data_IF_343552779777
#
_entry.id   IF_343552779777
#
_cell.length_a   1.000
_cell.length_b   1.000
_cell.length_c   1.000
_cell.angle_alpha   90.00
_cell.angle_beta   90.00
_cell.angle_gamma   90.00
#
_symmetry.space_group_name_H-M   'P 1'
#
loop_
_entity.id
_entity.type
_entity.pdbx_description
1 polymer ?
#
# COMPACT_ATOMS: atom_id res chain seq x y z
N UNK A 1 41.90 6.08 3.87
CA UNK A 1 40.49 5.61 3.49
C UNK A 1 40.43 4.16 3.94
N UNK A 2 41.35 3.82 5.11
CA UNK A 2 41.12 2.73 5.55
C UNK A 2 40.46 2.45 6.97
N UNK A 3 40.08 3.70 7.75
CA UNK A 3 39.82 3.67 9.44
C UNK A 3 38.08 3.62 9.01
N UNK A 4 37.44 3.47 7.96
CA UNK A 4 36.10 3.62 7.94
C UNK A 4 35.83 1.56 8.24
N UNK A 5 36.71 0.96 7.28
CA UNK A 5 36.37 -0.56 7.13
C UNK A 5 37.05 -1.50 8.44
N UNK A 6 37.91 -0.36 9.17
CA UNK A 6 38.59 -0.94 10.55
C UNK A 6 37.52 -0.62 11.64
N UNK A 7 36.42 0.39 11.28
CA UNK A 7 35.62 0.50 12.23
C UNK A 7 34.59 -0.23 12.15
N UNK A 8 34.28 -0.64 10.77
CA UNK A 8 32.78 -1.23 9.98
C UNK A 8 33.27 -2.71 10.70
N UNK A 9 34.38 -3.50 11.13
CA UNK A 9 34.68 -4.52 10.99
C UNK A 9 34.50 -5.18 12.67
N UNK A 10 34.59 -4.30 13.57
CA UNK A 10 34.06 -4.35 14.58
C UNK A 10 32.95 -4.62 15.38
N UNK A 11 31.61 -4.19 14.45
CA UNK A 11 30.67 -4.32 14.41
C UNK A 11 29.78 -5.81 14.65
N UNK A 12 30.81 -6.49 15.41
CA UNK A 12 30.37 -7.97 15.14
C UNK A 12 28.81 -8.08 16.33
N UNK A 13 27.73 -8.03 15.71
CA UNK A 13 26.60 -8.66 17.24
C UNK A 13 26.69 -10.11 17.29
N UNK A 14 27.35 -10.13 18.65
CA UNK A 14 26.92 -11.83 19.14
C UNK A 14 25.64 -12.13 19.17
N UNK A 15 25.57 -13.22 19.14
CA UNK A 15 23.86 -14.22 19.13
C UNK A 15 22.82 -14.31 20.29
N UNK A 16 23.77 -13.62 21.21
CA UNK A 16 23.29 -13.60 22.73
C UNK A 16 22.60 -12.14 22.62
N UNK A 17 23.12 -10.87 21.47
CA UNK A 17 22.38 -9.93 22.03
C UNK A 17 21.12 -9.35 20.41
N UNK A 18 20.69 -10.63 19.80
CA UNK A 18 19.73 -10.84 19.11
C UNK A 18 18.23 -10.00 19.87
N UNK A 19 18.24 -9.25 20.25
CA UNK A 19 16.67 -8.07 20.45
C UNK A 19 16.55 -7.43 19.84
N UNK A 20 15.53 -8.08 19.22
CA UNK A 20 14.72 -6.61 17.47
C UNK A 20 14.60 -5.87 18.30
N UNK A 21 15.40 -4.89 17.97
CA UNK A 21 14.86 -3.61 18.63
C UNK A 21 13.90 -2.95 17.81
N UNK A 22 12.68 -3.43 18.04
CA UNK A 22 11.58 -2.92 17.67
C UNK A 22 11.72 -1.26 18.15
N UNK A 23 11.77 -0.25 16.78
CA UNK A 23 11.55 1.08 17.74
C UNK A 23 10.01 1.22 17.78
N UNK A 24 9.81 1.24 19.57
CA UNK A 24 8.38 1.46 19.96
C UNK A 24 7.77 2.81 19.54
N UNK A 25 7.73 3.18 18.28
CA UNK A 25 6.85 4.51 17.89
C UNK A 25 6.17 4.14 17.01
N UNK A 26 5.63 2.52 16.56
CA UNK A 26 4.73 1.77 15.89
C UNK A 26 3.89 1.52 16.36
N UNK A 27 3.81 1.75 17.43
CA UNK A 27 1.95 0.99 18.33
C UNK A 27 0.97 1.65 17.61
N UNK A 28 0.42 2.54 16.90
CA UNK A 28 -0.50 3.77 16.74
C UNK A 28 -0.52 3.41 15.09
N UNK A 29 0.28 2.76 14.60
CA UNK A 29 0.10 3.02 13.04
C UNK A 29 -0.38 1.60 12.63
N UNK A 30 -0.45 0.59 12.99
CA UNK A 30 -1.34 -0.72 12.87
C UNK A 30 -3.01 -0.39 12.92
N UNK A 31 -3.10 0.48 11.49
CA UNK A 31 -4.40 0.82 11.38
C UNK A 31 -4.71 -0.73 10.56
N UNK A 32 -5.46 -1.58 10.72
CA UNK A 32 -5.13 -3.11 10.73
C UNK A 32 -5.46 -2.93 9.12
N UNK A 33 -4.83 -3.54 8.17
CA UNK A 33 -4.42 -4.06 6.82
C UNK A 33 -5.87 -4.34 6.25
N UNK A 34 -6.46 -4.64 7.29
CA UNK A 34 -8.39 -5.44 7.00
C UNK A 34 -8.74 -4.35 6.52
N UNK A 35 -8.45 -2.86 6.38
CA UNK A 35 -9.24 -1.68 5.54
C UNK A 35 -8.47 -1.27 4.02
N UNK A 36 -7.44 -1.91 4.10
CA UNK A 36 -6.76 -1.90 2.67
C UNK A 36 -7.28 -2.77 1.59
N UNK A 37 -6.93 -2.23 0.40
CA UNK A 37 -7.57 -2.97 -1.02
C UNK A 37 -5.63 -2.92 -2.20
N UNK A 38 -5.82 -3.47 -1.98
CA UNK A 38 -5.05 -4.03 -4.07
C UNK A 38 -5.77 -3.62 -5.04
N UNK A 39 -5.18 -2.46 -6.01
CA UNK A 39 -5.50 -1.99 -7.06
C UNK A 39 -4.68 -2.22 -8.41
N UNK A 40 -5.32 -2.89 -9.62
CA UNK A 40 -4.91 -2.06 -11.22
C UNK A 40 -5.39 -1.62 -11.79
N UNK A 41 -4.62 -1.19 -12.38
CA UNK A 41 -4.63 -0.14 -13.64
C UNK A 41 -5.09 -1.20 -14.86
N UNK A 42 -6.16 -1.06 -15.41
CA UNK A 42 -6.39 -2.16 -16.78
C UNK A 42 -5.99 -1.00 -17.99
N UNK A 43 -4.87 -0.43 -18.85
CA UNK A 43 -5.08 0.67 -20.05
C UNK A 43 -3.94 -0.08 -20.70
N UNK A 44 -4.14 0.30 -21.53
CA UNK A 44 -3.28 0.46 -22.45
C UNK A 44 -2.05 1.60 -22.18
N UNK A 45 -2.27 2.36 -21.86
CA UNK A 45 -1.50 3.29 -21.49
C UNK A 45 -1.89 3.76 -20.51
N UNK A 46 -0.80 4.32 -19.37
CA UNK A 46 -1.81 4.66 -17.99
C UNK A 46 -1.76 6.15 -17.63
N UNK A 47 -3.11 6.15 -16.88
CA UNK A 47 -3.77 7.33 -17.08
C UNK A 47 -2.64 8.58 -16.21
N UNK A 48 -2.33 9.60 -15.89
CA UNK A 48 -2.23 10.83 -14.92
C UNK A 48 -2.75 10.07 -13.58
N UNK A 49 -1.89 9.72 -13.05
CA UNK A 49 -2.61 9.12 -11.44
C UNK A 49 -3.09 9.98 -10.68
N UNK A 50 -1.84 10.89 -10.43
CA UNK A 50 -2.87 11.86 -9.30
C UNK A 50 -3.82 12.67 -9.50
N UNK A 51 -4.05 12.97 -11.08
CA UNK A 51 -5.75 13.15 -11.68
C UNK A 51 -7.06 12.35 -11.15
N UNK A 52 -6.25 10.62 -11.78
CA UNK A 52 -7.27 9.80 -11.46
C UNK A 52 -7.79 9.54 -10.05
N UNK A 53 -6.78 9.57 -9.27
CA UNK A 53 -6.82 10.18 -7.36
C UNK A 53 -7.12 10.83 -6.96
N UNK A 54 -7.43 12.40 -7.82
CA UNK A 54 -8.21 13.13 -6.89
C UNK A 54 -9.74 12.77 -7.42
N UNK A 55 -10.00 12.54 -8.72
CA UNK A 55 -11.74 12.03 -9.20
C UNK A 55 -11.82 10.90 -8.00
N UNK A 56 -11.06 10.13 -7.82
CA UNK A 56 -11.59 8.82 -7.00
C UNK A 56 -12.15 9.33 -5.55
N UNK A 57 -10.62 10.35 -4.85
CA UNK A 57 -11.23 10.53 -3.51
C UNK A 57 -12.26 11.62 -3.58
N UNK A 58 -12.76 12.29 -4.86
CA UNK A 58 -14.25 13.44 -5.00
C UNK A 58 -14.85 12.41 -4.89
N UNK A 59 -14.98 11.12 -5.44
CA UNK A 59 -16.31 11.09 -6.03
C UNK A 59 -16.62 9.41 -4.74
N UNK A 60 -15.71 8.85 -3.95
CA UNK A 60 -16.23 8.28 -3.24
C UNK A 60 -16.76 8.72 -1.93
N UNK A 61 -16.63 9.97 -1.34
CA UNK A 61 -17.63 10.25 -0.27
C UNK A 61 -17.03 9.28 0.99
N UNK A 62 -15.51 9.47 1.11
CA UNK A 62 -14.86 8.91 2.52
C UNK A 62 -15.10 9.34 3.61
N UNK A 63 -15.56 8.35 4.93
CA UNK A 63 -15.62 9.12 6.11
C UNK A 63 -14.21 10.02 6.18
N UNK A 64 -13.35 8.68 6.46
CA UNK A 64 -12.17 9.27 6.51
C UNK A 64 -10.86 9.57 5.24
N UNK A 65 -10.35 9.49 5.93
CA UNK A 65 -9.23 9.86 4.20
C UNK A 65 -8.68 9.10 3.58
N UNK A 66 -8.78 8.72 2.46
CA UNK A 66 -8.15 7.80 1.13
C UNK A 66 -6.87 7.98 1.09
N UNK A 67 -5.98 7.16 1.03
CA UNK A 67 -4.12 7.17 0.66
C UNK A 67 -4.09 6.06 -0.32
N UNK A 68 -3.12 6.19 -1.18
CA UNK A 68 -2.86 5.38 -2.67
C UNK A 68 -1.26 5.42 -2.49
N UNK A 69 -0.56 4.38 -2.65
CA UNK A 69 0.54 3.63 -2.76
C UNK A 69 0.66 2.71 -3.46
N UNK A 70 1.29 3.41 -4.91
CA UNK A 70 1.95 3.35 -5.89
C UNK A 70 3.19 2.27 -5.62
N UNK A 71 3.10 0.65 -5.96
CA UNK A 71 3.90 -0.17 -6.04
C UNK A 71 4.97 -0.52 -7.32
N UNK A 72 6.02 -1.22 -7.48
CA UNK A 72 6.55 -1.56 -8.56
C UNK A 72 5.89 -2.45 -9.61
N UNK A 73 5.61 -2.56 -10.60
CA UNK A 73 4.52 -3.61 -11.91
C UNK A 73 3.34 -2.65 -12.06
N UNK A 74 3.27 -1.27 -11.20
CA UNK A 74 2.10 -0.91 -11.78
C UNK A 74 0.75 -1.25 -10.35
N UNK A 75 0.48 -1.77 -9.33
CA UNK A 75 -0.32 -2.34 -8.49
C UNK A 75 -0.05 -1.08 -7.65
N UNK A 76 -1.34 -0.85 -7.24
CA UNK A 76 -1.72 0.16 -6.16
C UNK A 76 -2.20 -0.33 -4.85
N UNK A 77 -1.51 -0.01 -3.88
CA UNK A 77 -2.40 -0.08 -2.49
C UNK A 77 -3.24 1.02 -2.27
N UNK A 78 -4.47 0.79 -1.46
CA UNK A 78 -5.48 1.57 -1.82
C UNK A 78 -5.73 1.42 0.05
N UNK A 79 -5.34 2.77 1.05
CA UNK A 79 -5.42 2.50 2.52
C UNK A 79 -6.69 3.22 2.68
N UNK A 80 -7.95 2.95 2.79
CA UNK A 80 -9.01 3.13 3.68
C UNK A 80 -9.22 3.35 5.11
N UNK A 81 -9.00 4.64 5.56
CA UNK A 81 -9.32 4.77 7.07
C UNK A 81 -10.07 4.05 7.60
N UNK A 82 -11.32 3.47 7.21
CA UNK A 82 -12.38 2.74 7.90
C UNK A 82 -12.70 1.60 6.67
N UNK A 83 -13.28 0.20 7.59
CA UNK A 83 -13.41 -1.05 6.75
C UNK A 83 -15.17 -0.68 6.03
N UNK A 84 -15.68 0.45 6.51
CA UNK A 84 -17.46 0.51 6.37
C UNK A 84 -16.72 1.07 4.50
N UNK A 85 -16.07 2.37 4.30
CA UNK A 85 -15.78 2.68 3.35
C UNK A 85 -14.71 2.26 2.59
N UNK A 86 -14.20 1.19 2.38
CA UNK A 86 -13.25 -0.06 1.92
C UNK A 86 -14.17 -0.75 1.32
N UNK A 87 -15.27 -1.44 2.41
CA UNK A 87 -16.34 -2.60 2.02
C UNK A 87 -17.50 -1.52 0.74
N UNK A 88 -17.90 -0.42 0.84
CA UNK A 88 -18.64 0.10 -0.07
C UNK A 88 -18.01 0.58 -0.99
N UNK A 89 -16.69 0.84 -1.21
CA UNK A 89 -16.11 1.15 -2.62
C UNK A 89 -15.41 0.00 -3.37
N UNK A 90 -15.37 -0.90 -2.75
CA UNK A 90 -15.01 -2.29 -3.20
C UNK A 90 -16.97 -2.66 -4.02
N UNK A 91 -17.39 -2.54 -3.03
CA UNK A 91 -18.65 -2.91 -3.54
C UNK A 91 -19.18 -2.35 -5.23
N UNK A 92 -18.60 -1.55 -5.16
CA UNK A 92 -19.01 -0.30 -6.53
C UNK A 92 -17.79 -0.64 -7.78
N UNK A 93 -16.71 -1.38 -7.30
CA UNK A 93 -15.79 -1.61 -8.18
C UNK A 93 -16.14 -2.55 -9.38
N UNK A 94 -15.38 -2.34 -10.67
CA UNK A 94 -14.02 -1.75 -10.94
C UNK A 94 -15.01 -0.02 -11.87
N UNK A 95 -14.44 0.99 -11.11
CA UNK A 95 -13.98 1.96 -10.83
C UNK A 95 -13.45 3.02 -13.07
N UNK A 96 -14.28 3.57 -13.14
CA UNK A 96 -13.49 4.09 -14.86
C UNK A 96 -13.29 5.42 -14.37
N UNK A 97 -12.68 5.69 -15.15
CA UNK A 97 -11.45 6.98 -15.57
C UNK A 97 -11.11 7.17 -16.52
N UNK A 98 -10.72 7.76 -17.56
CA UNK A 98 -10.94 8.21 -18.97
C UNK A 98 -10.55 6.67 -19.76
N UNK A 99 -11.48 6.05 -20.32
CA UNK A 99 -11.33 4.87 -20.57
C UNK A 99 -10.70 3.91 -20.26
N UNK A 100 -10.06 3.72 -19.07
CA UNK A 100 -9.03 2.81 -17.94
C UNK A 100 -10.06 2.17 -16.84
N UNK A 101 -10.00 0.86 -16.69
CA UNK A 101 -10.35 0.46 -15.68
C UNK A 101 -9.50 0.59 -14.70
N UNK A 102 -9.75 0.50 -13.24
CA UNK A 102 -9.41 0.33 -11.96
C UNK A 102 -10.13 -0.72 -11.13
N UNK A 103 -9.34 -1.99 -11.08
CA UNK A 103 -10.31 -2.94 -10.22
C UNK A 103 -9.92 -2.67 -9.58
N UNK A 104 -10.26 -3.48 -7.85
CA UNK A 104 -9.67 -3.54 -6.37
C UNK A 104 -10.08 -4.84 -5.86
N UNK A 105 -9.36 -5.26 -5.22
CA UNK A 105 -9.32 -6.17 -4.48
C UNK A 105 -9.37 -6.19 -2.71
N UNK A 106 -9.63 -6.86 -1.79
CA UNK A 106 -8.97 -6.86 -0.38
C UNK A 106 -7.89 -7.24 -0.45
N UNK A 107 -7.04 -6.03 0.15
CA UNK A 107 -5.96 -6.65 0.83
C UNK A 107 -5.69 -7.86 1.68
N UNK A 108 -4.79 -8.85 1.34
CA UNK A 108 -4.72 -9.90 2.35
C UNK A 108 -2.77 -10.00 2.65
N UNK A 109 -2.85 -10.60 3.76
CA UNK A 109 -1.48 -10.61 4.39
C UNK A 109 -0.82 -11.65 4.06
N UNK A 110 0.46 -11.34 3.73
CA UNK A 110 1.00 -12.42 2.70
C UNK A 110 0.94 -13.07 1.58
N UNK A 111 -0.40 -12.53 0.98
CA UNK A 111 -0.45 -13.18 -0.53
C UNK A 111 0.40 -12.07 -1.17
N UNK A 112 1.20 -12.72 -2.41
CA UNK A 112 1.67 -11.85 -3.29
C UNK A 112 1.01 -11.23 -4.18
N UNK A 113 1.71 -9.95 -4.61
CA UNK A 113 0.89 -9.16 -5.50
C UNK A 113 0.86 -9.64 -6.53
N UNK A 114 1.44 -10.69 -7.43
CA UNK A 114 1.17 -11.36 -8.68
C UNK A 114 0.07 -12.16 -8.74
N UNK A 115 -0.20 -12.23 -7.47
CA UNK A 115 -1.28 -13.85 -6.96
C UNK A 115 -2.80 -12.98 -7.31
N UNK A 116 -3.02 -11.96 -7.66
CA UNK A 116 -4.00 -11.04 -7.14
C UNK A 116 -4.73 -10.96 -8.61
N UNK A 117 -5.87 -11.73 -9.07
CA UNK A 117 -6.63 -11.98 -10.37
C UNK A 117 -7.72 -10.61 -10.40
N UNK A 118 -7.85 -9.53 -11.40
CA UNK A 118 -8.30 -9.06 -11.30
C UNK A 118 -9.54 -9.11 -13.12
#
# INVERSE_FOLDING_TARGET
MEEINELLGRLHFPEEESVQVVSTTEVDRMQSCESWAVGKIMAKESPNKEVMYRVFKSLWFTKEEVEFVTLKEGVIIVKFGCLEDRSRILNLSPWLFDRCLFAMLPFEKGKKMDSYEF
#
